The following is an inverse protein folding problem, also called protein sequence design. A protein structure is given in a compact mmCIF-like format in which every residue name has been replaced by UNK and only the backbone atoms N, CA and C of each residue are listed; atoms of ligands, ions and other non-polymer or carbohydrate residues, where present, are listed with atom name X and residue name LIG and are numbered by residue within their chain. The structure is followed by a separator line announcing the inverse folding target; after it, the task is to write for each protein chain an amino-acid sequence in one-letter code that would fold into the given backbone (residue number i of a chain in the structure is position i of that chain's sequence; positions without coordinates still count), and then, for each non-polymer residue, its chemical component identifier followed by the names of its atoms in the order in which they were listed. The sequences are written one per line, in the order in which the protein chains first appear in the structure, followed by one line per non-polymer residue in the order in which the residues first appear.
data_IF_824786397982
#
_entry.id   IF_824786397982
#
_cell.length_a   1.000
_cell.length_b   1.000
_cell.length_c   1.000
_cell.angle_alpha   90.00
_cell.angle_beta   90.00
_cell.angle_gamma   90.00
#
_symmetry.space_group_name_H-M   'P 1'
#
loop_
_entity.id
_entity.type
_entity.pdbx_description
1 polymer ?
#
# COMPACT_ATOMS: atom_id res chain seq x y z
N UNK A 1 15.63 -11.33 18.95
CA UNK A 1 15.21 -9.65 18.26
C UNK A 1 16.61 -8.65 18.51
N UNK A 2 17.34 -8.63 19.56
CA UNK A 2 18.01 -8.01 19.75
C UNK A 2 19.15 -7.87 18.98
N UNK A 3 19.89 -8.93 19.01
CA UNK A 3 20.97 -9.01 17.79
C UNK A 3 20.54 -8.44 16.33
N UNK A 4 19.38 -8.66 15.59
CA UNK A 4 19.12 -8.03 14.32
C UNK A 4 18.45 -6.79 14.16
N UNK A 5 18.30 -5.85 15.45
CA UNK A 5 17.97 -4.31 15.62
C UNK A 5 19.86 -3.78 15.77
N UNK A 6 20.39 -4.98 16.39
CA UNK A 6 21.96 -4.29 16.13
C UNK A 6 22.42 -4.25 14.72
N UNK A 7 22.38 -5.37 14.42
CA UNK A 7 22.63 -5.52 12.91
C UNK A 7 21.86 -4.50 11.75
N UNK A 8 20.82 -4.05 11.88
CA UNK A 8 19.87 -3.17 11.29
C UNK A 8 20.76 -2.13 11.30
N UNK A 9 21.06 -1.52 12.87
CA UNK A 9 21.38 -0.28 12.90
C UNK A 9 23.17 0.32 12.50
N UNK A 10 24.18 -0.91 12.74
CA UNK A 10 25.52 -0.86 12.27
C UNK A 10 25.21 -1.25 10.66
N UNK A 11 24.21 -1.56 10.24
CA UNK A 11 24.18 -1.53 8.90
C UNK A 11 24.39 0.19 8.18
N UNK A 12 23.79 1.04 9.20
CA UNK A 12 23.15 2.40 8.57
C UNK A 12 24.44 3.47 9.34
N UNK A 13 24.74 3.12 10.35
CA UNK A 13 26.37 3.70 10.99
C UNK A 13 27.08 2.96 11.51
N UNK A 14 26.77 2.87 12.66
CA UNK A 14 28.44 2.35 14.17
C UNK A 14 27.50 1.53 14.47
N UNK A 15 28.96 0.90 15.46
CA UNK A 15 28.60 -0.31 16.47
C UNK A 15 27.94 0.01 17.32
N UNK A 16 28.48 1.49 18.25
CA UNK A 16 27.80 1.98 19.11
C UNK A 16 26.10 2.18 19.22
N UNK A 17 25.94 3.16 17.75
CA UNK A 17 24.44 3.48 17.82
C UNK A 17 23.56 2.08 17.69
N UNK A 18 24.34 1.03 17.13
CA UNK A 18 23.91 -0.39 17.13
C UNK A 18 23.78 -0.71 18.40
N UNK A 19 24.57 -1.16 19.24
CA UNK A 19 24.54 -1.19 20.75
C UNK A 19 23.42 -0.74 21.27
N UNK A 20 23.02 0.70 21.47
CA UNK A 20 22.17 1.87 21.54
C UNK A 20 21.06 1.28 21.60
N UNK A 21 20.62 1.50 20.35
CA UNK A 21 19.22 0.97 19.30
C UNK A 21 18.69 -0.24 20.14
N UNK A 22 19.58 -1.53 20.44
CA UNK A 22 19.33 -2.79 20.59
C UNK A 22 18.71 -2.48 22.12
N UNK A 23 19.49 -1.98 22.66
CA UNK A 23 19.20 -1.91 24.04
C UNK A 23 17.57 -1.13 24.68
N UNK A 24 17.80 0.29 23.80
CA UNK A 24 16.37 1.16 23.79
C UNK A 24 15.18 0.19 23.15
N UNK A 25 15.26 -0.65 21.98
CA UNK A 25 14.05 -1.62 21.61
C UNK A 25 13.69 -2.94 22.56
N UNK A 26 15.09 -3.49 23.49
CA UNK A 26 14.64 -4.40 24.43
C UNK A 26 14.00 -3.80 25.70
N UNK A 27 13.86 -3.01 25.98
CA UNK A 27 13.26 -1.86 27.14
C UNK A 27 12.02 -1.28 26.50
N UNK A 28 11.49 -1.51 25.58
CA UNK A 28 10.25 -0.40 25.17
C UNK A 28 9.26 -0.73 25.53
N UNK A 29 8.38 -0.19 26.28
CA UNK A 29 7.11 -0.82 26.81
C UNK A 29 6.12 -0.79 25.61
N UNK A 30 5.94 -0.14 24.69
CA UNK A 30 4.96 -0.20 23.45
C UNK A 30 5.49 -2.16 23.00
N UNK A 31 6.92 -2.57 22.52
CA UNK A 31 7.04 -3.77 22.11
C UNK A 31 6.68 -5.20 23.30
N UNK A 32 7.32 -4.43 24.59
CA UNK A 32 7.10 -5.73 25.44
C UNK A 32 5.78 -5.80 25.99
N UNK A 33 4.43 -5.19 25.72
CA UNK A 33 3.33 -5.17 25.74
C UNK A 33 2.69 -6.06 24.72
N UNK A 34 3.23 -6.64 23.46
CA UNK A 34 2.61 -7.49 22.93
C UNK A 34 3.98 -9.34 22.86
N UNK A 35 4.96 -8.96 23.62
CA UNK A 35 5.87 -9.96 24.02
C UNK A 35 6.07 -10.60 25.06
N UNK A 36 4.99 -10.38 26.00
CA UNK A 36 5.47 -10.93 27.23
C UNK A 36 5.24 -12.08 27.35
N UNK A 37 6.14 -12.82 28.11
CA UNK A 37 5.91 -13.72 28.73
C UNK A 37 4.59 -14.52 29.14
N UNK A 38 4.13 -15.86 28.11
CA UNK A 38 2.70 -16.61 28.51
C UNK A 38 1.86 -15.54 27.65
N UNK A 39 2.20 -14.53 26.96
CA UNK A 39 1.57 -14.12 25.70
C UNK A 39 1.58 -14.71 24.58
N UNK A 40 1.43 -15.99 23.97
CA UNK A 40 1.66 -16.80 22.39
C UNK A 40 0.70 -15.89 21.51
N UNK A 41 1.39 -14.61 20.84
CA UNK A 41 0.70 -14.20 19.87
C UNK A 41 1.78 -13.76 18.81
N UNK A 42 1.27 -13.81 17.57
CA UNK A 42 2.19 -13.72 16.31
C UNK A 42 2.91 -12.73 16.07
N UNK A 43 2.65 -11.34 16.91
CA UNK A 43 3.44 -10.38 17.13
C UNK A 43 4.51 -9.87 17.25
N UNK A 44 5.30 -10.82 18.28
CA UNK A 44 6.21 -10.72 18.63
C UNK A 44 7.36 -11.52 17.47
N UNK A 45 6.70 -12.46 16.72
CA UNK A 45 7.61 -13.30 15.85
C UNK A 45 7.77 -12.17 14.75
N UNK A 46 6.45 -11.65 14.18
CA UNK A 46 5.99 -11.03 13.56
C UNK A 46 7.07 -9.82 13.12
N UNK A 47 7.72 -9.20 14.32
CA UNK A 47 8.70 -7.93 14.55
C UNK A 47 10.00 -8.10 14.37
N UNK A 48 10.55 -9.66 14.59
CA UNK A 48 11.43 -10.00 14.57
C UNK A 48 11.51 -10.50 13.08
N UNK A 49 10.90 -11.05 12.67
CA UNK A 49 11.07 -11.07 10.56
C UNK A 49 10.65 -9.92 9.87
N UNK A 50 10.27 -8.65 10.67
CA UNK A 50 10.06 -7.67 9.92
C UNK A 50 11.62 -6.51 9.57
N UNK A 51 12.28 -6.85 11.81
CA UNK A 51 13.59 -6.80 11.57
C UNK A 51 14.42 -7.15 10.39
N UNK A 52 14.73 -8.24 10.50
CA UNK A 52 15.22 -9.04 9.45
C UNK A 52 15.44 -8.93 8.07
N UNK A 53 13.77 -8.63 7.90
CA UNK A 53 13.97 -8.31 6.41
C UNK A 53 14.15 -6.93 5.65
N UNK A 54 14.46 -6.09 6.94
CA UNK A 54 15.10 -4.83 6.21
C UNK A 54 16.36 -4.51 6.40
N UNK A 55 17.18 -5.64 6.98
CA UNK A 55 18.43 -5.97 7.68
C UNK A 55 18.85 -6.49 6.29
N UNK A 56 18.53 -7.83 5.50
CA UNK A 56 19.06 -8.06 3.98
C UNK A 56 18.74 -7.29 3.42
N UNK A 57 17.60 -6.42 3.42
CA UNK A 57 16.80 -5.75 2.20
C UNK A 57 18.54 -4.56 2.24
N UNK A 58 18.94 -3.83 3.42
CA UNK A 58 19.78 -2.81 3.45
C UNK A 58 21.06 -3.41 2.86
N UNK A 59 21.37 -4.36 3.28
CA UNK A 59 22.70 -5.41 2.93
C UNK A 59 22.78 -5.03 1.02
N UNK A 60 21.07 -5.83 0.83
CA UNK A 60 21.34 -6.16 -0.67
C UNK A 60 21.18 -4.96 -1.95
N UNK A 61 21.02 -3.92 -1.31
CA UNK A 61 21.00 -2.63 -1.71
C UNK A 61 22.52 -2.01 -1.90
N UNK A 62 23.13 -2.37 -0.71
CA UNK A 62 24.44 -1.89 -0.52
C UNK A 62 25.22 -2.32 -1.32
N UNK A 63 25.37 -3.79 -1.37
CA UNK A 63 25.95 -5.08 -2.19
C UNK A 63 26.11 -5.02 -3.22
N UNK A 64 24.64 -5.21 -3.90
CA UNK A 64 23.79 -5.46 -4.86
C UNK A 64 23.85 -6.97 -5.76
N UNK A 65 24.21 -7.57 -4.55
CA UNK A 65 23.95 -9.14 -5.00
C UNK A 65 23.08 -10.21 -4.99
N UNK A 66 22.45 -10.93 -5.81
CA UNK A 66 21.92 -11.64 -6.04
C UNK A 66 21.53 -12.84 -4.70
N UNK A 67 22.43 -13.13 -3.83
CA UNK A 67 22.50 -13.87 -2.41
C UNK A 67 21.70 -13.01 -1.48
N UNK A 68 21.93 -11.66 -1.19
CA UNK A 68 21.48 -11.49 -0.34
C UNK A 68 19.61 -10.82 -0.44
N UNK A 69 19.96 -10.43 -1.73
CA UNK A 69 18.07 -10.11 -2.09
C UNK A 69 17.37 -11.66 -1.90
N UNK A 70 18.06 -12.75 -2.27
CA UNK A 70 17.22 -13.58 -2.23
C UNK A 70 16.99 -14.38 -0.53
N UNK A 71 17.98 -14.31 0.29
CA UNK A 71 17.91 -14.30 1.90
C UNK A 71 16.99 -12.97 1.83
N UNK A 72 16.74 -11.95 1.79
CA UNK A 72 15.94 -10.68 1.81
C UNK A 72 13.95 -11.54 1.16
N UNK A 73 14.36 -12.17 0.63
CA UNK A 73 13.12 -13.09 -0.13
C UNK A 73 12.68 -13.76 0.58
N UNK A 74 13.44 -14.80 0.97
CA UNK A 74 13.44 -15.86 1.95
C UNK A 74 13.20 -15.49 3.62
N UNK A 75 13.49 -14.28 4.15
CA UNK A 75 12.85 -13.43 5.53
C UNK A 75 11.82 -12.72 5.17
N UNK A 76 11.53 -12.64 4.24
CA UNK A 76 9.91 -11.81 3.44
C UNK A 76 8.85 -13.66 3.07
N UNK A 77 9.03 -14.06 3.05
CA UNK A 77 8.59 -15.69 2.71
C UNK A 77 8.18 -15.80 4.11
N UNK A 78 9.51 -15.49 5.09
CA UNK A 78 8.95 -16.47 6.63
C UNK A 78 7.76 -15.07 7.12
N UNK A 79 8.11 -13.95 7.00
CA UNK A 79 6.86 -12.53 7.05
C UNK A 79 5.78 -13.14 7.27
N UNK A 80 5.43 -13.27 5.84
CA UNK A 80 4.55 -13.46 5.07
C UNK A 80 3.57 -15.20 5.68
N UNK A 81 4.54 -16.06 6.28
CA UNK A 81 3.76 -17.04 7.02
C UNK A 81 3.64 -16.83 8.42
N UNK A 82 4.01 -15.75 9.06
CA UNK A 82 3.99 -15.43 10.64
C UNK A 82 3.01 -14.54 10.92
N UNK A 83 2.68 -13.35 10.32
CA UNK A 83 1.99 -12.50 9.55
C UNK A 83 0.83 -11.60 8.91
N UNK A 84 -0.03 -11.01 8.69
CA UNK A 84 -0.62 -10.45 7.82
C UNK A 84 -0.34 -8.95 7.36
N UNK A 85 0.71 -8.50 8.47
CA UNK A 85 1.31 -7.52 7.93
C UNK A 85 2.21 -7.16 7.19
N UNK A 86 2.60 -8.30 6.48
CA UNK A 86 3.80 -8.72 5.20
C UNK A 86 3.32 -7.77 3.68
N UNK A 87 2.02 -7.26 4.09
CA UNK A 87 1.55 -6.29 2.88
C UNK A 87 1.72 -4.70 2.81
N UNK A 88 2.77 -4.47 4.86
CA UNK A 88 3.38 -3.40 5.02
C UNK A 88 4.89 -2.99 4.70
N UNK A 89 5.72 -4.75 4.54
CA UNK A 89 6.82 -4.61 3.91
C UNK A 89 6.95 -4.78 2.14
N UNK A 90 6.00 -5.59 1.73
CA UNK A 90 6.07 -5.40 0.65
C UNK A 90 5.31 -3.98 -0.57
N UNK A 91 4.68 -2.85 0.14
CA UNK A 91 4.90 -1.96 -0.44
C UNK A 91 6.04 -0.69 0.35
N UNK A 92 6.23 -0.78 1.80
CA UNK A 92 7.48 0.41 2.02
C UNK A 92 8.55 -0.05 1.01
N UNK A 93 9.32 -1.33 1.14
CA UNK A 93 10.17 -1.55 -0.11
C UNK A 93 10.13 -0.93 -1.98
N UNK A 94 8.85 -1.24 -1.86
CA UNK A 94 8.80 -0.59 -3.77
C UNK A 94 9.00 1.60 -3.27
N UNK A 95 8.26 1.45 -1.98
CA UNK A 95 8.09 3.16 -2.26
C UNK A 95 9.35 3.86 -1.81
N UNK A 96 10.63 3.10 -1.07
CA UNK A 96 12.12 3.28 -1.07
C UNK A 96 12.66 3.32 -2.73
N UNK A 97 12.13 2.06 -3.61
CA UNK A 97 12.71 2.41 -4.37
C UNK A 97 12.55 3.56 -5.62
N UNK A 98 11.26 3.67 -5.44
CA UNK A 98 10.48 4.82 -6.06
C UNK A 98 11.05 6.30 -5.55
N UNK A 99 11.32 6.23 -4.76
CA UNK A 99 11.92 7.67 -3.92
C UNK A 99 13.66 7.63 -4.14
N UNK A 100 14.30 6.63 -4.61
CA UNK A 100 15.79 6.60 -5.29
C UNK A 100 15.50 7.01 -6.87
N UNK A 101 14.41 6.37 -7.34
CA UNK A 101 14.36 6.65 -9.03
C UNK A 101 13.93 8.16 -8.69
N UNK A 102 13.14 9.00 -7.88
CA UNK A 102 12.39 10.39 -7.98
C UNK A 102 13.93 10.88 -8.00
N UNK A 103 14.47 10.52 -6.79
CA UNK A 103 16.03 10.67 -6.50
C UNK A 103 17.32 11.09 -7.29
N UNK A 104 17.07 10.59 -8.65
CA UNK A 104 17.87 10.43 -9.34
C UNK A 104 19.26 9.55 -8.86
N UNK A 105 19.06 8.64 -7.76
CA UNK A 105 19.65 7.77 -6.99
C UNK A 105 19.94 6.37 -7.37
N UNK A 106 18.81 6.25 -9.06
CA UNK A 106 18.87 4.65 -9.12
C UNK A 106 19.91 4.13 -9.97
N UNK A 107 20.59 2.95 -9.56
CA UNK A 107 21.71 1.90 -9.31
C UNK A 107 21.63 0.45 -10.08
N UNK A 108 22.10 0.08 -11.28
CA UNK A 108 21.98 -1.22 -11.18
C UNK A 108 22.25 -2.54 -10.15
N UNK A 109 22.60 -2.27 -8.65
CA UNK A 109 22.50 -2.11 -7.55
C UNK A 109 21.54 -2.67 -7.20
N UNK A 110 20.31 -1.47 -6.86
CA UNK A 110 18.85 -1.87 -6.39
C UNK A 110 18.31 -2.20 -7.85
N UNK A 111 18.59 -2.44 -9.18
CA UNK A 111 17.65 -2.90 -10.13
C UNK A 111 17.85 -4.77 -9.37
N UNK A 112 19.23 -5.06 -9.10
CA UNK A 112 19.02 -6.55 -9.33
C UNK A 112 18.55 -7.02 -8.25
N UNK A 113 18.45 -6.18 -6.68
CA UNK A 113 18.03 -6.54 -5.42
C UNK A 113 16.57 -6.26 -6.02
N UNK A 114 16.33 -5.54 -6.10
CA UNK A 114 14.24 -5.41 -6.17
C UNK A 114 14.23 -6.51 -7.24
N UNK A 115 14.38 -6.41 -8.41
CA UNK A 115 13.64 -7.56 -9.31
C UNK A 115 14.17 -8.70 -8.59
N UNK A 116 15.00 -9.47 -7.80
CA UNK A 116 14.96 -10.97 -7.49
C UNK A 116 14.01 -11.04 -6.03
N UNK A 117 14.22 -9.97 -5.67
CA UNK A 117 13.01 -9.13 -4.33
C UNK A 117 11.60 -9.91 -4.51
N UNK A 118 11.39 -8.92 -5.78
CA UNK A 118 9.87 -9.24 -6.09
C UNK A 118 9.75 -10.35 -7.00
N UNK A 119 10.37 -11.04 -7.52
CA UNK A 119 9.85 -11.98 -8.46
C UNK A 119 10.00 -13.56 -7.08
N UNK A 120 11.16 -13.80 -6.49
CA UNK A 120 11.26 -14.91 -5.70
C UNK A 120 10.45 -14.84 -4.60
N UNK A 121 10.24 -13.19 -4.23
CA UNK A 121 9.24 -12.83 -2.82
C UNK A 121 7.97 -12.92 -3.23
N UNK A 122 7.33 -12.86 -4.23
CA UNK A 122 5.76 -12.76 -4.55
C UNK A 122 5.58 -14.83 -5.01
N UNK A 123 6.32 -15.45 -5.80
CA UNK A 123 6.47 -16.36 -6.00
C UNK A 123 6.38 -17.73 -4.52
N UNK A 124 6.99 -17.13 -3.54
CA UNK A 124 7.25 -17.95 -2.29
C UNK A 124 6.28 -17.18 -1.80
N UNK A 125 5.70 -16.07 -1.64
CA UNK A 125 4.34 -15.83 -1.07
C UNK A 125 3.40 -16.50 -1.47
N UNK A 126 2.71 -16.99 -2.67
CA UNK A 126 1.98 -17.75 -3.16
C UNK A 126 1.73 -19.14 -3.06
N UNK A 127 2.67 -19.73 -2.38
CA UNK A 127 2.33 -20.79 -1.66
C UNK A 127 2.06 -21.09 -0.68
N UNK A 128 1.82 -19.67 0.06
CA UNK A 128 0.85 -20.36 1.38
C UNK A 128 -0.69 -19.98 1.32
N UNK A 129 -1.18 -21.20 1.23
CA UNK A 129 -2.77 -21.43 1.41
C UNK A 129 -3.57 -20.40 1.44
N UNK A 130 -3.70 -19.51 2.45
CA UNK A 130 -4.11 -17.87 3.04
C UNK A 130 -3.66 -17.07 2.12
N UNK A 131 -2.72 -16.78 1.43
CA UNK A 131 -2.11 -15.80 0.58
C UNK A 131 -2.50 -15.85 -0.81
N UNK A 132 -2.46 -17.73 -1.18
CA UNK A 132 -2.91 -17.56 -2.64
C UNK A 132 -2.89 -16.55 -4.07
N UNK A 133 -3.97 -16.42 -4.37
CA UNK A 133 -3.20 -15.63 -5.78
C UNK A 133 -3.65 -13.92 -5.32
N UNK A 134 -3.42 -13.13 -4.35
CA UNK A 134 -3.44 -12.13 -3.87
C UNK A 134 -2.76 -10.95 -4.01
N UNK A 135 -1.28 -11.75 -4.38
CA UNK A 135 -0.55 -10.94 -4.62
C UNK A 135 -0.29 -10.67 -6.28
N UNK A 136 -1.22 -11.11 -6.59
CA UNK A 136 -1.47 -11.00 -8.04
C UNK A 136 -2.82 -9.71 -8.42
N UNK A 137 -4.12 -10.30 -7.37
CA UNK A 137 -5.39 -10.10 -7.56
C UNK A 137 -5.87 -8.64 -6.40
N UNK A 138 -5.12 -8.34 -5.64
CA UNK A 138 -5.47 -7.46 -4.93
C UNK A 138 -4.75 -5.92 -4.77
N UNK A 139 -5.56 -5.14 -5.34
CA UNK A 139 -4.80 -3.65 -4.78
C UNK A 139 -3.59 -3.23 -4.16
N UNK A 140 -3.84 -4.10 -3.00
CA UNK A 140 -2.72 -4.31 -1.78
C UNK A 140 -1.13 -4.21 -2.51
N UNK A 141 -1.11 -4.95 -3.25
CA UNK A 141 0.23 -5.44 -4.06
C UNK A 141 0.47 -4.56 -5.35
N UNK A 142 -0.50 -3.78 -5.74
CA UNK A 142 -0.26 -3.10 -6.92
C UNK A 142 0.77 -2.29 -7.42
N UNK A 143 1.62 -1.57 -5.98
CA UNK A 143 2.63 -0.89 -6.00
C UNK A 143 3.39 -1.18 -6.33
N UNK A 144 3.99 -2.66 -5.71
CA UNK A 144 5.14 -3.63 -5.81
C UNK A 144 5.21 -3.76 -7.35
N UNK A 145 4.04 -4.52 -8.11
CA UNK A 145 3.90 -4.43 -9.00
C UNK A 145 4.06 -3.36 -10.35
N UNK A 146 3.64 -2.49 -9.88
CA UNK A 146 3.90 -0.73 -10.74
C UNK A 146 5.59 -0.17 -10.76
N UNK A 147 5.73 -0.91 -9.60
CA UNK A 147 7.48 -0.30 -9.17
C UNK A 147 8.19 -1.26 -10.19
N UNK A 148 7.91 -2.52 -10.52
CA UNK A 148 8.84 -3.59 -10.90
C UNK A 148 8.48 -3.16 -12.67
N UNK A 149 7.34 -3.01 -12.91
CA UNK A 149 6.96 -2.72 -14.39
C UNK A 149 8.21 -1.01 -14.56
N UNK A 150 8.29 -0.33 -13.58
CA UNK A 150 8.42 0.90 -13.97
C UNK A 150 10.23 0.68 -13.67
N UNK A 151 10.75 -0.08 -13.13
CA UNK A 151 12.14 -0.63 -12.95
C UNK A 151 12.97 -1.30 -14.09
N UNK A 152 11.69 -2.21 -14.81
CA UNK A 152 12.21 -2.70 -16.28
C UNK A 152 12.15 -1.71 -17.37
N UNK A 153 11.30 -0.17 -17.23
CA UNK A 153 11.14 0.42 -17.92
C UNK A 153 12.37 1.11 -18.02
N UNK A 154 12.87 1.63 -16.70
CA UNK A 154 13.96 2.68 -16.70
C UNK A 154 15.36 1.86 -16.70
N UNK A 155 15.63 0.50 -16.71
CA UNK A 155 16.62 0.07 -17.13
C UNK A 155 16.65 -0.11 -18.29
N UNK A 156 15.67 -0.81 -19.28
CA UNK A 156 15.99 -1.26 -20.46
C UNK A 156 15.96 0.34 -21.22
N UNK A 157 15.28 1.56 -20.78
CA UNK A 157 15.64 2.74 -21.22
C UNK A 157 17.29 3.04 -20.99
N UNK A 158 17.53 3.00 -20.16
CA UNK A 158 19.17 2.89 -20.03
C UNK A 158 20.37 2.58 -20.43
N UNK A 159 19.60 1.14 -20.56
CA UNK A 159 20.00 0.26 -21.86
C UNK A 159 20.80 0.76 -22.97
N UNK A 160 19.32 0.81 -23.84
CA UNK A 160 19.03 1.80 -25.15
C UNK A 160 20.27 3.06 -25.42
N UNK A 161 20.12 3.77 -24.04
CA UNK A 161 21.03 5.08 -23.94
C UNK A 161 22.21 4.89 -24.28
N UNK A 162 22.76 3.59 -23.46
CA UNK A 162 24.20 3.54 -23.74
C UNK A 162 24.60 2.64 -25.24
N UNK A 163 23.64 2.19 -25.67
CA UNK A 163 24.16 1.05 -26.94
C UNK A 163 23.61 2.16 -28.24
N UNK A 164 22.64 3.42 -27.97
CA UNK A 164 22.54 3.95 -29.31
C UNK A 164 22.91 5.71 -29.17
N UNK A 165 23.34 6.18 -30.28
CA UNK A 165 23.65 7.25 -30.16
C UNK A 165 22.58 8.19 -30.08
N UNK A 166 22.39 9.91 -29.64
CA UNK A 166 21.30 10.26 -29.20
C UNK A 166 20.34 10.30 -30.24
N UNK A 167 20.90 11.24 -31.16
CA UNK A 167 20.00 10.98 -32.37
C UNK A 167 19.19 10.27 -32.83
N UNK A 168 19.93 8.32 -32.56
CA UNK A 168 19.34 7.67 -32.62
C UNK A 168 17.77 6.88 -31.93
N UNK A 169 18.35 7.49 -30.39
CA UNK A 169 17.44 7.04 -29.28
C UNK A 169 16.45 8.23 -29.23
N UNK A 170 16.42 9.29 -29.78
CA UNK A 170 15.32 10.44 -30.17
C UNK A 170 14.26 9.78 -30.86
N UNK A 171 14.87 9.24 -32.19
CA UNK A 171 14.20 8.74 -33.23
C UNK A 171 12.93 7.56 -33.08
N UNK A 172 14.22 6.31 -32.77
CA UNK A 172 13.34 5.04 -31.82
C UNK A 172 12.18 5.81 -30.89
N UNK A 173 12.55 6.71 -29.92
CA UNK A 173 11.61 6.96 -28.58
C UNK A 173 10.48 7.70 -29.90
N UNK A 174 10.62 8.45 -30.23
CA UNK A 174 8.88 9.52 -30.94
C UNK A 174 8.50 8.34 -31.91
N UNK A 175 9.22 7.03 -32.68
CA UNK A 175 8.23 6.76 -33.48
C UNK A 175 7.79 5.01 -32.02
N UNK A 176 8.55 4.97 -30.79
CA UNK A 176 7.90 3.99 -30.22
C UNK A 176 6.35 4.60 -29.55
N UNK A 177 6.45 6.06 -29.67
CA UNK A 177 5.08 6.80 -28.70
C UNK A 177 4.10 6.94 -29.68
N UNK A 178 4.53 7.40 -30.75
CA UNK A 178 3.23 7.57 -31.99
C UNK A 178 3.25 6.20 -32.46
N UNK A 179 3.79 5.13 -32.54
CA UNK A 179 3.44 3.84 -33.45
C UNK A 179 2.29 3.38 -31.55
N UNK A 180 2.58 3.61 -30.24
CA UNK A 180 1.61 3.23 -29.46
C UNK A 180 0.15 4.26 -29.53
N UNK A 181 0.27 5.61 -29.64
CA UNK A 181 -0.52 6.20 -29.86
C UNK A 181 -1.63 5.71 -30.98
N UNK A 182 -1.16 5.55 -32.09
CA UNK A 182 -1.81 5.39 -33.21
C UNK A 182 -2.07 3.97 -33.18
N UNK A 183 -1.80 2.74 -32.55
CA UNK A 183 -1.97 1.64 -32.09
C UNK A 183 -3.49 2.15 -30.63
N UNK A 184 -3.20 2.58 -29.98
CA UNK A 184 -4.46 3.10 -29.12
C UNK A 184 -5.64 3.35 -29.84
N UNK A 185 -5.22 4.91 -30.44
CA UNK A 185 -5.76 5.51 -31.11
C UNK A 185 -6.99 3.96 -32.44
N UNK A 186 -6.03 3.54 -33.08
CA UNK A 186 -7.29 2.85 -33.88
C UNK A 186 -7.76 1.41 -33.25
N UNK A 187 -7.48 1.15 -32.00
CA UNK A 187 -8.08 0.13 -31.43
C UNK A 187 -8.93 0.73 -30.45
N UNK A 188 -9.08 1.94 -30.05
CA UNK A 188 -10.19 2.86 -29.68
C UNK A 188 -11.58 3.09 -30.64
N UNK A 189 -11.02 3.16 -31.86
CA UNK A 189 -11.60 3.53 -33.33
C UNK A 189 -12.47 2.20 -33.47
N UNK A 190 -11.75 0.90 -33.60
CA UNK A 190 -11.85 -0.43 -34.49
C UNK A 190 -13.17 -0.79 -33.05
N UNK A 191 -13.35 -0.40 -31.63
CA UNK A 191 -14.10 -1.19 -30.73
C UNK A 191 -15.10 -0.30 -30.55
N UNK A 192 -14.93 1.67 -31.00
CA UNK A 192 -16.15 2.13 -31.01
C UNK A 192 -16.97 1.52 -31.99
N UNK A 193 -16.46 0.79 -33.77
CA UNK A 193 -17.21 0.83 -34.66
C UNK A 193 -17.97 -0.57 -34.16
N UNK A 194 -17.22 -1.71 -33.89
CA UNK A 194 -17.78 -3.23 -33.50
C UNK A 194 -18.86 -2.87 -32.44
N UNK A 195 -18.95 -1.77 -32.05
CA UNK A 195 -20.20 -1.62 -30.67
C UNK A 195 -19.50 -2.15 -29.29
N UNK A 196 -18.17 -3.35 -28.83
CA UNK A 196 -18.08 -3.49 -28.05
C UNK A 196 -17.70 -2.54 -26.66
N UNK A 197 -17.45 -1.84 -27.01
CA UNK A 197 -17.10 -0.50 -26.09
C UNK A 197 -18.62 0.42 -25.85
N UNK A 198 -19.12 -0.13 -25.03
CA UNK A 198 -20.29 0.71 -24.34
C UNK A 198 -19.82 1.99 -23.85
N UNK A 199 -20.58 3.36 -24.43
CA UNK A 199 -20.18 4.60 -24.27
C UNK A 199 -19.88 4.83 -22.87
N UNK A 200 -18.29 5.28 -22.04
CA UNK A 200 -18.43 5.77 -21.05
C UNK A 200 -18.83 5.57 -20.09
N UNK A 201 -19.13 4.84 -18.94
CA UNK A 201 -20.35 4.59 -18.22
C UNK A 201 -20.51 6.03 -17.16
N UNK A 202 -21.38 6.91 -16.77
CA UNK A 202 -21.59 7.26 -16.03
C UNK A 202 -20.92 8.11 -14.89
N UNK A 203 -20.17 6.83 -14.26
CA UNK A 203 -19.68 7.46 -12.92
C UNK A 203 -18.00 7.96 -13.38
N UNK A 204 -17.47 7.90 -15.07
CA UNK A 204 -16.31 9.00 -14.98
C UNK A 204 -17.26 10.21 -15.54
N UNK A 205 -18.24 10.21 -15.66
CA UNK A 205 -18.88 11.93 -15.99
C UNK A 205 -18.38 12.17 -14.74
N UNK A 206 -19.05 12.04 -13.34
CA UNK A 206 -19.36 12.25 -12.37
C UNK A 206 -17.96 12.94 -11.72
N UNK A 207 -16.81 12.65 -12.27
CA UNK A 207 -15.40 12.72 -11.92
C UNK A 207 -14.98 14.14 -12.46
N UNK A 208 -15.65 14.67 -13.85
CA UNK A 208 -15.02 15.60 -14.50
C UNK A 208 -16.02 16.64 -14.12
N UNK A 209 -17.64 16.26 -14.04
CA UNK A 209 -18.32 17.43 -13.52
C UNK A 209 -18.95 16.68 -12.57
N UNK A 210 -18.82 17.68 -11.47
CA UNK A 210 -19.53 17.44 -10.22
C UNK A 210 -21.25 17.97 -10.20
N UNK A 211 -21.52 18.52 -11.39
CA UNK A 211 -22.82 19.05 -11.55
C UNK A 211 -23.86 17.99 -11.83
N UNK A 212 -23.69 16.44 -12.44
CA UNK A 212 -24.23 16.17 -13.46
C UNK A 212 -24.75 14.37 -11.75
N UNK A 213 -23.74 14.58 -11.03
CA UNK A 213 -23.67 13.17 -9.85
C UNK A 213 -25.04 14.03 -8.64
N UNK A 214 -25.09 14.80 -8.93
CA UNK A 214 -26.15 16.15 -7.65
C UNK A 214 -27.75 15.89 -8.31
N UNK A 215 -27.91 15.82 -8.97
CA UNK A 215 -29.30 15.59 -9.75
C UNK A 215 -29.57 13.85 -10.21
N UNK A 216 -28.72 13.16 -10.18
CA UNK A 216 -29.15 11.56 -10.26
C UNK A 216 -28.95 10.65 -9.21
N UNK A 217 -28.34 10.88 -8.17
CA UNK A 217 -28.09 10.29 -7.31
C UNK A 217 -28.17 10.63 -5.76
N UNK A 218 -29.55 10.52 -5.14
CA UNK A 218 -29.81 11.17 -3.45
C UNK A 218 -28.85 10.74 -2.52
N UNK A 219 -27.91 9.56 -2.71
CA UNK A 219 -27.18 9.07 -1.75
C UNK A 219 -25.70 9.72 -1.74
N UNK A 220 -25.68 10.00 -3.11
CA UNK A 220 -24.22 11.00 -2.64
C UNK A 220 -24.45 12.04 -1.66
N UNK A 221 -25.28 12.91 -2.14
CA UNK A 221 -25.51 14.25 -1.62
C UNK A 221 -25.74 14.03 0.36
N UNK A 222 -26.58 12.83 0.41
CA UNK A 222 -26.62 12.07 1.51
C UNK A 222 -25.17 11.68 2.77
N UNK A 223 -24.45 11.49 1.74
CA UNK A 223 -22.95 10.97 2.64
C UNK A 223 -22.04 12.48 3.10
N UNK A 224 -22.49 13.11 1.73
CA UNK A 224 -20.86 14.48 2.00
C UNK A 224 -21.54 15.15 2.89
N UNK A 225 -23.35 15.47 3.94
CA UNK A 225 -23.44 15.92 4.36
C UNK A 225 -23.52 15.37 5.72
N UNK A 226 -23.23 13.81 5.81
CA UNK A 226 -22.80 12.87 6.82
C UNK A 226 -21.48 13.28 7.43
N UNK A 227 -20.55 13.09 6.45
CA UNK A 227 -19.03 13.34 6.48
C UNK A 227 -18.81 14.66 7.42
N UNK A 228 -19.54 15.81 7.06
CA UNK A 228 -19.07 17.04 7.76
C UNK A 228 -20.00 17.00 8.86
N UNK A 229 -20.64 16.19 9.12
CA UNK A 229 -21.43 16.67 11.08
C UNK A 229 -20.40 15.44 11.20
N UNK A 230 -19.68 14.48 10.91
CA UNK A 230 -18.75 13.31 11.25
C UNK A 230 -17.43 14.84 11.92
N UNK A 231 -17.01 15.20 11.02
CA UNK A 231 -15.82 16.11 11.71
C UNK A 231 -15.97 17.24 12.38
N UNK A 232 -17.06 17.86 13.14
CA UNK A 232 -17.70 18.58 14.07
C UNK A 232 -17.31 17.90 15.31
N UNK A 233 -17.47 16.43 15.73
CA UNK A 233 -17.06 15.68 16.75
C UNK A 233 -16.07 14.76 17.29
N UNK A 234 -14.96 15.16 16.73
CA UNK A 234 -13.52 14.72 16.64
C UNK A 234 -12.78 15.71 17.32
N UNK A 235 -12.39 15.99 18.75
CA UNK A 235 -11.71 17.45 19.86
C UNK A 235 -10.26 16.27 19.92
N UNK A 236 -9.06 17.07 19.70
CA UNK A 236 -7.82 17.12 19.96
C UNK A 236 -7.62 15.95 20.84
N UNK A 237 -6.42 14.57 20.53
CA UNK A 237 -6.61 13.62 21.25
C UNK A 237 -5.41 13.89 21.89
N UNK A 238 -4.79 15.05 22.18
CA UNK A 238 -3.94 15.80 23.11
C UNK A 238 -4.19 16.51 24.22
N UNK A 239 -4.43 16.23 25.47
CA UNK A 239 -5.19 16.61 26.81
C UNK A 239 -5.16 17.66 26.95
N UNK A 240 -6.90 18.20 27.23
CA UNK A 240 -7.19 18.94 28.23
C UNK A 240 -8.76 18.40 28.86
N UNK A 241 -8.90 18.89 30.33
CA UNK A 241 -10.34 17.93 30.98
C UNK A 241 -11.18 18.51 31.02
N UNK A 242 -12.34 18.15 29.61
CA UNK A 242 -13.70 17.98 29.43
C UNK A 242 -14.51 17.84 31.01
N UNK A 243 -15.16 18.85 31.03
CA UNK A 243 -15.92 18.75 32.65
C UNK A 243 -16.93 17.72 32.13
N UNK A 244 -17.53 17.27 33.52
CA UNK A 244 -18.77 16.56 33.87
C UNK A 244 -19.92 16.53 33.15
N UNK A 245 -20.51 18.00 33.00
CA UNK A 245 -21.30 18.67 32.48
C UNK A 245 -21.94 18.45 30.80
N UNK A 246 -20.45 18.74 30.22
CA UNK A 246 -20.80 18.57 28.82
C UNK A 246 -20.38 17.15 28.28
N UNK A 247 -19.79 15.92 29.10
CA UNK A 247 -20.10 14.91 28.70
C UNK A 247 -21.54 13.93 29.15
N UNK A 248 -21.99 14.37 30.14
CA UNK A 248 -23.39 14.20 30.29
C UNK A 248 -24.56 14.55 29.29
N UNK A 249 -24.44 15.97 28.56
CA UNK A 249 -25.01 16.23 27.28
C UNK A 249 -24.59 15.32 26.28
N UNK A 250 -23.58 15.19 25.87
CA UNK A 250 -22.74 14.74 24.72
C UNK A 250 -23.67 12.91 24.73
N UNK A 251 -24.03 12.35 26.21
CA UNK A 251 -24.14 11.33 26.26
C UNK A 251 -25.95 11.01 25.97
N UNK A 252 -26.54 12.40 26.44
CA UNK A 252 -28.24 12.73 26.31
C UNK A 252 -28.55 12.92 24.23
N UNK A 253 -27.77 13.49 24.14
CA UNK A 253 -27.42 13.73 22.13
C UNK A 253 -27.30 12.53 21.60
N UNK A 254 -26.69 11.37 21.85
CA UNK A 254 -26.61 10.03 21.70
C UNK A 254 -27.36 9.36 21.92
N UNK A 255 -28.02 9.43 23.18
CA UNK A 255 -29.49 8.66 23.28
C UNK A 255 -30.93 8.90 22.23
N UNK A 256 -30.68 10.26 21.89
CA UNK A 256 -31.60 11.03 21.34
C UNK A 256 -31.48 10.22 19.30
N UNK A 257 -30.85 10.93 19.50
CA UNK A 257 -30.21 9.53 17.85
C UNK A 257 -30.78 8.41 17.70
N UNK A 258 -30.33 7.80 18.54
CA UNK A 258 -30.57 5.90 18.79
C UNK A 258 -31.78 5.91 19.11
N UNK A 259 -32.91 6.69 19.58
CA UNK A 259 -34.23 6.50 19.76
C UNK A 259 -34.94 6.80 17.98
N UNK A 260 -34.36 7.72 17.17
CA UNK A 260 -34.33 8.08 16.63
C UNK A 260 -34.73 7.21 14.69
N UNK A 261 -33.11 6.58 15.04
CA UNK A 261 -33.48 5.19 14.09
C UNK A 261 -33.44 4.04 14.55
N UNK A 262 -34.65 4.06 15.50
CA UNK A 262 -35.42 2.64 16.22
C UNK A 262 -37.00 2.95 15.71
N UNK A 263 -36.74 3.98 15.16
CA UNK A 263 -38.32 4.82 15.07
C UNK A 263 -38.35 4.35 13.55
N UNK A 264 -37.55 4.44 12.03
CA UNK A 264 -37.09 4.30 11.30
C UNK A 264 -37.35 3.16 10.79
N UNK A 265 -36.52 2.10 11.70
CA UNK A 265 -36.83 0.31 11.11
C UNK A 265 -38.07 -0.13 11.48
N UNK A 266 -39.32 0.32 12.08
CA UNK A 266 -40.29 -0.22 12.44
C UNK A 266 -41.20 0.23 11.04
N UNK A 267 -40.73 1.40 10.26
CA UNK A 267 -41.57 1.77 9.22
C UNK A 267 -41.27 1.02 7.66
N UNK A 268 -40.06 0.55 7.81
CA UNK A 268 -39.11 -0.23 7.03
C UNK A 268 -39.83 -1.51 6.31
N UNK A 269 -40.43 -2.49 7.76
CA UNK A 269 -40.83 -3.59 7.80
C UNK A 269 -42.36 -4.07 7.52
N UNK A 270 -42.96 -3.60 6.91
CA UNK A 270 -44.83 -2.64 6.64
C UNK A 270 -44.48 -2.81 5.33
N UNK A 271 -43.45 -2.59 4.66
CA UNK A 271 -43.76 -2.06 2.57
C UNK A 271 -43.46 -2.99 2.11
N UNK A 272 -42.89 -4.51 2.91
CA UNK A 272 -42.29 -5.44 2.19
C UNK A 272 -42.70 -7.07 2.14
N UNK A 273 -44.10 -6.62 2.91
CA UNK A 273 -44.63 -8.30 2.71
C UNK A 273 -46.35 -7.83 1.71
N UNK A 274 -46.56 -7.31 0.95
CA UNK A 274 -47.35 -7.65 -0.05
C UNK A 274 -47.21 -7.40 -1.44
N UNK A 275 -45.93 -7.86 -1.90
CA UNK A 275 -45.39 -8.36 -3.49
C UNK A 275 -45.02 -9.74 -3.10
N UNK A 276 -45.89 -10.61 -2.71
CA UNK A 276 -45.76 -12.11 -3.44
C UNK A 276 -46.81 -12.72 -3.73
#
# INVERSE_FOLDING_TARGET
MIEHGILLVVSLENEGAGLVAACMIAIVPGYISRSVAGSYDNEGIAIFCMLLTFYFWIKAVNTGTIMWATMTALAYFYMVSSWGGYVFLINLIPLHVLALILLGRFSSRVYVAYSTLYCIGTVLSMQISFVGFQPVQSSEHMLALGTFGLCQLYAFTQYLRAKLSPANFELLFKALLTTLLATLGTGIVVLTITGKISPWTGRFYSLLDPSYAKNHIPIIARYINHGYRYKEGYGPRIGTPMSGAERARRFREHRKAAAADREYLYHWNTYTMDEE
#
